data_IF_706741604465
#
_entry.id   IF_706741604465
#
_cell.length_a   1.000
_cell.length_b   1.000
_cell.length_c   1.000
_cell.angle_alpha   90.00
_cell.angle_beta   90.00
_cell.angle_gamma   90.00
#
_symmetry.space_group_name_H-M   'P 1'
#
loop_
_entity.id
_entity.type
_entity.pdbx_description
1 polymer ?
#
# COMPACT_ATOMS: atom_id res chain seq x y z
N UNK A 1 -25.50 -13.75 27.13
CA UNK A 1 -25.35 -12.95 28.25
C UNK A 1 -25.28 -11.39 27.43
N UNK A 2 -26.39 -10.88 27.23
CA UNK A 2 -26.67 -9.92 27.01
C UNK A 2 -25.62 -8.58 27.53
N UNK A 3 -24.64 -8.21 27.22
CA UNK A 3 -23.60 -7.08 26.69
C UNK A 3 -24.46 -5.53 26.41
N UNK A 4 -24.79 -5.20 27.14
CA UNK A 4 -25.39 -3.77 27.00
C UNK A 4 -24.39 -2.75 26.31
N UNK A 5 -24.52 -2.83 25.14
CA UNK A 5 -24.15 -1.85 24.24
C UNK A 5 -24.24 -0.54 24.23
N UNK A 6 -23.64 0.28 25.64
CA UNK A 6 -23.61 1.71 26.19
C UNK A 6 -23.52 2.50 24.39
N UNK A 7 -24.41 3.16 24.21
CA UNK A 7 -24.01 3.70 22.93
C UNK A 7 -23.20 5.02 23.47
N UNK A 8 -22.32 4.35 22.71
CA UNK A 8 -21.01 5.99 22.59
C UNK A 8 -22.11 7.34 21.91
N UNK A 9 -22.39 8.32 23.28
CA UNK A 9 -22.57 9.50 22.15
C UNK A 9 -21.40 10.00 21.70
N UNK A 10 -21.61 10.72 20.53
CA UNK A 10 -20.95 11.55 20.38
C UNK A 10 -20.73 13.07 21.06
N UNK A 11 -19.86 12.54 22.15
CA UNK A 11 -20.00 14.01 23.04
C UNK A 11 -18.61 14.70 22.61
N UNK A 12 -18.62 15.57 22.37
CA UNK A 12 -17.22 16.56 21.97
C UNK A 12 -16.30 16.44 22.98
N UNK A 13 -14.96 16.36 23.19
CA UNK A 13 -14.66 16.32 24.42
C UNK A 13 -14.42 17.57 25.16
N UNK A 14 -15.35 17.12 26.10
CA UNK A 14 -15.95 18.39 27.28
C UNK A 14 -17.16 18.88 27.45
N UNK A 15 -17.70 19.43 28.34
CA UNK A 15 -18.73 19.70 29.05
C UNK A 15 -19.55 20.60 27.74
N UNK A 16 -19.72 20.36 26.67
CA UNK A 16 -20.40 21.02 25.33
C UNK A 16 -22.12 21.28 25.42
N UNK A 17 -22.41 19.72 25.91
CA UNK A 17 -23.56 19.52 26.12
C UNK A 17 -24.46 20.32 27.14
N UNK A 18 -23.72 20.46 28.15
CA UNK A 18 -24.46 21.76 29.60
C UNK A 18 -23.79 22.97 29.54
N UNK A 19 -23.00 23.60 28.53
CA UNK A 19 -22.37 24.35 28.25
C UNK A 19 -24.21 25.28 27.69
N UNK A 20 -24.30 24.08 25.88
CA UNK A 20 -25.26 24.96 25.18
C UNK A 20 -26.85 24.63 25.84
N UNK A 21 -26.96 23.99 26.81
CA UNK A 21 -28.29 23.29 27.52
C UNK A 21 -28.36 25.01 28.55
N UNK A 22 -27.02 25.48 29.37
CA UNK A 22 -27.13 26.74 30.39
C UNK A 22 -27.06 27.84 29.70
N UNK A 23 -26.73 28.12 28.10
CA UNK A 23 -26.72 28.72 27.75
C UNK A 23 -28.39 29.27 27.30
N UNK A 24 -29.38 28.52 27.58
CA UNK A 24 -30.89 28.98 26.53
C UNK A 24 -31.31 29.69 27.95
N UNK A 25 -31.16 29.21 29.13
CA UNK A 25 -31.50 30.94 30.32
C UNK A 25 -31.02 32.04 30.00
N UNK A 26 -29.48 32.11 29.30
CA UNK A 26 -28.96 33.14 28.81
C UNK A 26 -29.51 34.16 28.19
N UNK A 27 -29.81 32.97 27.28
CA UNK A 27 -30.01 33.82 25.66
C UNK A 27 -31.77 34.19 26.01
N UNK A 28 -32.26 33.59 26.59
CA UNK A 28 -33.70 33.85 26.91
C UNK A 28 -34.38 34.84 27.64
N UNK A 29 -33.18 35.37 28.67
CA UNK A 29 -33.30 36.64 29.23
C UNK A 29 -32.55 37.49 28.05
N UNK A 30 -31.72 37.65 27.75
CA UNK A 30 -31.57 38.48 27.00
C UNK A 30 -32.43 39.25 25.35
N UNK A 31 -33.33 38.17 24.92
CA UNK A 31 -34.57 38.09 24.37
C UNK A 31 -35.33 39.07 25.06
N UNK A 32 -35.70 38.63 26.18
CA UNK A 32 -36.49 39.39 27.05
C UNK A 32 -35.96 40.61 27.08
N UNK A 33 -34.78 40.91 27.48
CA UNK A 33 -34.39 42.51 27.85
C UNK A 33 -34.55 43.15 26.38
N UNK A 34 -33.88 42.48 25.69
CA UNK A 34 -34.19 43.44 23.68
C UNK A 34 -36.01 43.47 23.88
N UNK A 35 -36.40 42.47 24.36
CA UNK A 35 -38.14 42.94 23.60
C UNK A 35 -38.38 44.10 24.47
N UNK A 36 -38.03 44.58 25.99
CA UNK A 36 -38.51 45.59 26.64
C UNK A 36 -37.85 46.77 26.30
N UNK A 37 -36.63 47.15 25.88
CA UNK A 37 -35.97 47.87 25.23
C UNK A 37 -36.76 48.33 23.99
N UNK A 38 -37.04 47.82 23.22
CA UNK A 38 -37.53 47.96 21.84
C UNK A 38 -39.56 48.27 22.25
N UNK A 39 -39.82 48.93 20.89
CA UNK A 39 -41.43 49.29 21.06
C UNK A 39 -42.22 48.12 20.85
N UNK A 40 -42.84 47.81 22.19
CA UNK A 40 -44.08 46.42 22.56
C UNK A 40 -45.14 47.26 22.68
N UNK A 41 -46.21 46.52 22.48
CA UNK A 41 -47.75 46.31 22.91
C UNK A 41 -48.30 46.66 24.30
N UNK A 42 -48.76 47.20 24.98
CA UNK A 42 -48.65 47.82 26.31
C UNK A 42 -50.00 46.78 26.64
N UNK A 43 -49.67 45.39 27.20
CA UNK A 43 -51.00 44.77 27.64
C UNK A 43 -50.07 43.67 28.31
N UNK A 44 -48.96 43.41 29.03
CA UNK A 44 -48.00 42.41 29.45
C UNK A 44 -47.43 43.17 30.84
N UNK A 45 -47.26 42.41 31.95
CA UNK A 45 -46.84 42.85 33.50
C UNK A 45 -45.06 42.63 33.01
N UNK A 46 -44.65 44.11 32.58
CA UNK A 46 -43.86 44.35 32.46
C UNK A 46 -42.84 44.11 33.97
N UNK A 47 -42.70 44.43 34.72
CA UNK A 47 -41.84 43.88 36.10
C UNK A 47 -42.00 42.48 36.29
N UNK A 48 -43.02 41.76 36.09
CA UNK A 48 -43.03 40.21 36.29
C UNK A 48 -42.09 40.06 35.01
N UNK A 49 -42.20 40.50 33.59
CA UNK A 49 -41.13 39.94 32.87
C UNK A 49 -39.89 40.55 32.74
N UNK A 50 -39.53 41.50 33.60
CA UNK A 50 -37.97 42.06 34.29
C UNK A 50 -37.69 41.07 35.20
N UNK A 51 -38.42 40.82 36.28
CA UNK A 51 -38.00 39.76 37.32
C UNK A 51 -37.77 38.26 36.43
N UNK A 52 -38.51 37.85 35.77
CA UNK A 52 -38.31 36.59 35.53
C UNK A 52 -36.90 36.61 34.36
N UNK A 53 -36.44 37.31 33.51
CA UNK A 53 -35.34 37.72 33.03
C UNK A 53 -34.06 37.58 33.72
N UNK A 54 -34.43 38.46 34.48
CA UNK A 54 -33.41 38.42 35.75
C UNK A 54 -33.01 37.30 36.09
N UNK A 55 -33.96 36.68 36.78
CA UNK A 55 -34.23 35.35 37.23
C UNK A 55 -33.25 33.87 36.25
N UNK A 56 -33.59 34.69 34.93
CA UNK A 56 -33.07 33.72 34.44
C UNK A 56 -31.80 33.76 33.94
N UNK A 57 -31.48 34.91 33.82
CA UNK A 57 -29.83 35.04 33.65
C UNK A 57 -29.25 34.95 34.60
N UNK A 58 -29.25 34.96 35.96
CA UNK A 58 -28.74 34.04 37.33
C UNK A 58 -28.66 33.16 37.09
N UNK A 59 -29.55 32.17 37.10
CA UNK A 59 -29.85 30.08 37.04
C UNK A 59 -29.23 30.12 35.94
N UNK A 60 -29.14 30.88 34.65
CA UNK A 60 -28.01 30.77 33.59
C UNK A 60 -26.80 30.37 33.45
N UNK A 61 -26.28 31.59 34.21
CA UNK A 61 -24.79 31.67 34.74
C UNK A 61 -24.54 30.89 35.66
N UNK A 62 -24.88 30.39 37.06
CA UNK A 62 -24.76 29.64 37.96
C UNK A 62 -24.59 28.22 36.96
N UNK A 63 -25.59 27.84 35.92
CA UNK A 63 -25.45 26.53 35.31
C UNK A 63 -24.97 26.55 34.91
N UNK A 64 -24.20 27.70 33.96
CA UNK A 64 -23.08 27.87 33.10
C UNK A 64 -21.74 27.34 33.87
N UNK A 65 -21.31 28.22 35.10
CA UNK A 65 -20.29 27.94 35.85
C UNK A 65 -20.05 26.35 36.50
N UNK A 66 -21.24 25.64 36.97
CA UNK A 66 -21.34 24.22 36.89
C UNK A 66 -21.53 23.34 36.23
N UNK A 67 -21.30 23.74 34.86
CA UNK A 67 -21.49 22.91 33.57
C UNK A 67 -20.52 21.77 33.44
N UNK A 68 -19.30 21.88 33.84
CA UNK A 68 -18.43 20.75 34.04
C UNK A 68 -18.77 19.82 34.92
N UNK A 69 -19.12 19.93 36.30
CA UNK A 69 -19.66 18.64 36.83
C UNK A 69 -21.48 18.39 36.75
N UNK A 70 -21.85 18.77 35.97
CA UNK A 70 -23.52 18.59 35.78
C UNK A 70 -23.89 17.23 35.35
N UNK A 71 -24.61 16.01 36.07
CA UNK A 71 -25.01 14.91 35.61
C UNK A 71 -25.85 15.23 34.35
N UNK A 72 -26.22 13.89 33.51
CA UNK A 72 -27.27 13.99 32.45
C UNK A 72 -28.48 15.01 32.80
N UNK A 73 -28.71 14.04 34.40
CA UNK A 73 -30.17 14.49 34.90
C UNK A 73 -30.59 15.89 34.75
N UNK A 74 -29.32 16.39 35.48
CA UNK A 74 -29.36 17.86 35.91
C UNK A 74 -29.34 18.72 34.18
N UNK A 75 -28.77 18.08 33.32
CA UNK A 75 -29.09 18.77 31.55
C UNK A 75 -30.50 18.63 31.00
N UNK A 76 -31.04 17.73 31.48
CA UNK A 76 -32.35 17.45 31.16
C UNK A 76 -33.31 18.28 31.86
N UNK A 77 -33.18 18.21 33.48
CA UNK A 77 -34.03 19.23 34.53
C UNK A 77 -33.39 20.96 33.65
N UNK A 78 -32.58 21.06 33.63
CA UNK A 78 -32.13 22.52 32.62
C UNK A 78 -32.79 22.88 31.88
N UNK A 79 -33.14 22.08 30.74
CA UNK A 79 -33.92 22.17 29.30
C UNK A 79 -35.46 22.40 30.41
N UNK A 80 -35.87 21.58 30.28
CA UNK A 80 -37.01 21.30 30.92
C UNK A 80 -37.92 22.62 32.06
N UNK A 81 -36.65 23.00 32.80
CA UNK A 81 -36.64 24.29 33.09
C UNK A 81 -37.05 25.31 32.46
N UNK A 82 -36.22 25.56 31.61
CA UNK A 82 -36.19 26.51 30.55
C UNK A 82 -37.41 26.52 29.67
N UNK A 83 -37.90 25.37 29.21
CA UNK A 83 -39.15 25.06 28.59
C UNK A 83 -40.10 25.75 29.37
N UNK A 84 -40.38 25.16 30.48
CA UNK A 84 -41.32 25.71 31.55
C UNK A 84 -41.16 27.16 31.98
N UNK A 85 -39.99 27.98 31.69
CA UNK A 85 -40.34 29.29 32.13
C UNK A 85 -40.13 29.78 31.21
N UNK A 86 -40.06 29.52 29.97
CA UNK A 86 -40.43 30.14 28.76
C UNK A 86 -41.94 29.95 28.60
N UNK A 87 -42.64 29.16 28.80
CA UNK A 87 -44.18 29.28 29.40
C UNK A 87 -44.69 30.29 30.05
N UNK A 88 -43.73 30.84 31.19
CA UNK A 88 -44.77 31.51 32.06
C UNK A 88 -44.10 33.19 31.13
N UNK A 89 -43.01 33.05 30.50
CA UNK A 89 -42.70 34.68 30.47
C UNK A 89 -44.26 35.17 29.02
N UNK A 90 -44.54 33.76 27.96
CA UNK A 90 -45.40 34.06 27.28
C UNK A 90 -46.61 34.48 27.78
N UNK A 91 -47.04 33.56 29.41
CA UNK A 91 -48.08 34.10 30.17
C UNK A 91 -48.16 35.70 30.29
N UNK A 92 -46.97 36.53 30.91
CA UNK A 92 -46.44 37.28 31.47
C UNK A 92 -46.60 38.47 30.88
N UNK A 93 -46.27 37.91 28.97
CA UNK A 93 -46.28 38.86 28.25
C UNK A 93 -47.70 39.38 27.77
N UNK A 94 -48.95 38.43 28.31
CA UNK A 94 -49.98 38.41 27.77
C UNK A 94 -50.75 38.41 26.00
N UNK A 95 -49.25 38.34 25.87
CA UNK A 95 -49.11 38.41 24.31
C UNK A 95 -49.12 36.25 23.65
N UNK A 96 -50.25 35.91 23.10
CA UNK A 96 -50.45 34.07 23.04
C UNK A 96 -49.84 34.20 21.59
N UNK A 97 -49.33 34.97 20.86
CA UNK A 97 -48.57 35.40 20.16
C UNK A 97 -47.22 35.86 20.11
N UNK A 98 -46.39 35.67 21.14
CA UNK A 98 -45.14 36.48 21.72
C UNK A 98 -43.99 36.04 20.98
N UNK A 99 -43.05 36.93 20.78
CA UNK A 99 -41.63 36.47 20.60
C UNK A 99 -40.96 35.41 21.04
N UNK A 100 -41.46 35.28 22.44
CA UNK A 100 -40.73 34.54 23.36
C UNK A 100 -41.02 32.83 22.80
N UNK A 101 -41.89 32.40 22.43
CA UNK A 101 -42.02 31.00 21.28
C UNK A 101 -40.89 30.63 20.80
N UNK A 102 -39.47 32.01 20.13
CA UNK A 102 -38.53 31.34 19.61
C UNK A 102 -37.55 30.87 20.10
N UNK A 103 -37.45 30.59 21.70
CA UNK A 103 -36.93 30.27 22.67
C UNK A 103 -37.15 28.98 22.70
N UNK A 104 -38.00 28.27 22.39
CA UNK A 104 -38.84 26.88 22.21
C UNK A 104 -38.07 25.86 21.09
N UNK A 105 -37.80 26.99 19.75
CA UNK A 105 -37.04 26.39 18.60
C UNK A 105 -35.91 25.65 19.32
N UNK A 106 -34.93 26.72 20.14
CA UNK A 106 -32.95 26.33 20.75
C UNK A 106 -33.22 25.70 21.31
N UNK A 107 -34.44 25.10 22.25
CA UNK A 107 -34.92 23.85 23.01
C UNK A 107 -34.72 22.24 22.54
N UNK A 108 -35.62 22.36 21.40
CA UNK A 108 -35.56 21.47 20.62
C UNK A 108 -34.37 20.88 19.73
N UNK A 109 -33.90 21.94 19.38
CA UNK A 109 -32.67 21.98 18.29
C UNK A 109 -31.34 21.38 19.69
N UNK A 110 -31.23 21.74 20.82
CA UNK A 110 -30.16 21.55 21.56
C UNK A 110 -30.78 19.88 21.75
N UNK A 111 -31.71 19.65 22.48
CA UNK A 111 -32.53 18.25 22.52
C UNK A 111 -32.31 16.88 21.97
N UNK A 112 -32.36 17.63 20.18
CA UNK A 112 -32.37 16.96 19.31
C UNK A 112 -31.21 16.78 18.33
N UNK A 113 -29.98 17.54 18.77
CA UNK A 113 -28.93 17.51 18.22
C UNK A 113 -27.78 16.34 19.60
N UNK A 114 -28.08 16.82 20.16
CA UNK A 114 -27.21 16.03 21.54
C UNK A 114 -27.80 14.91 22.17
N UNK A 115 -28.80 14.55 21.85
CA UNK A 115 -29.81 13.38 22.89
C UNK A 115 -30.53 12.27 21.88
N UNK A 116 -30.91 11.32 22.38
CA UNK A 116 -31.12 10.25 21.26
C UNK A 116 -32.34 10.38 20.87
N UNK A 117 -33.25 10.10 20.01
CA UNK A 117 -34.56 10.90 18.95
C UNK A 117 -35.52 10.52 20.54
N UNK A 118 -35.42 9.62 20.83
CA UNK A 118 -36.34 8.79 22.08
C UNK A 118 -36.82 10.34 23.32
N UNK A 119 -35.60 10.78 23.83
CA UNK A 119 -35.24 11.54 24.33
C UNK A 119 -35.57 13.15 24.15
N UNK A 120 -35.35 13.06 22.69
CA UNK A 120 -35.74 14.82 21.90
C UNK A 120 -37.59 14.21 21.78
N UNK A 121 -38.01 13.67 21.51
CA UNK A 121 -39.36 13.46 21.89
C UNK A 121 -40.05 13.44 22.75
N UNK A 122 -39.38 13.26 23.65
CA UNK A 122 -40.01 13.45 25.42
C UNK A 122 -39.77 15.17 26.08
N UNK A 123 -38.55 15.94 25.60
CA UNK A 123 -38.53 16.92 25.44
C UNK A 123 -39.86 18.03 24.61
N UNK A 124 -40.27 17.22 23.54
CA UNK A 124 -41.07 18.06 22.70
C UNK A 124 -42.46 17.63 23.39
N UNK A 125 -42.93 16.68 23.86
CA UNK A 125 -44.11 16.39 24.46
C UNK A 125 -44.40 17.25 25.69
N UNK A 126 -43.24 17.69 26.29
CA UNK A 126 -43.06 18.69 27.64
C UNK A 126 -43.58 19.44 27.16
N UNK A 127 -42.34 19.45 25.94
CA UNK A 127 -42.73 21.59 25.74
C UNK A 127 -44.59 21.97 25.02
N UNK A 128 -44.80 20.77 24.50
CA UNK A 128 -46.24 21.10 23.93
C UNK A 128 -47.13 20.76 24.75
N UNK A 129 -46.82 20.03 26.16
CA UNK A 129 -48.06 20.67 27.48
C UNK A 129 -47.58 21.53 27.85
N UNK A 130 -46.57 22.52 28.02
CA UNK A 130 -46.45 23.84 28.91
C UNK A 130 -46.79 24.44 28.04
N UNK A 131 -47.21 24.45 26.72
CA UNK A 131 -47.68 25.54 25.78
C UNK A 131 -49.13 25.37 25.64
N UNK A 132 -49.52 23.89 25.73
CA UNK A 132 -51.01 23.77 25.87
C UNK A 132 -51.55 24.15 27.19
N UNK A 133 -51.07 24.33 28.54
CA UNK A 133 -51.54 25.26 29.60
C UNK A 133 -51.08 26.62 29.21
N UNK A 134 -50.33 26.81 29.16
CA UNK A 134 -49.72 28.46 28.63
C UNK A 134 -51.11 28.80 27.76
N UNK A 135 -51.26 28.20 26.63
CA UNK A 135 -52.83 28.64 25.61
C UNK A 135 -53.90 28.42 26.56
N UNK A 136 -54.25 27.87 27.18
CA UNK A 136 -55.35 27.75 28.33
C UNK A 136 -55.55 28.79 29.75
N UNK A 137 -54.26 29.49 29.53
CA UNK A 137 -54.48 30.52 30.79
C UNK A 137 -54.86 32.23 30.12
N UNK A 138 -54.03 32.03 28.68
CA UNK A 138 -54.05 33.22 28.68
C UNK A 138 -55.20 33.62 27.30
N UNK A 139 -56.09 34.91 27.31
CA UNK A 139 -56.67 35.30 26.60
C UNK A 139 -56.56 35.49 25.15
N UNK A 140 -57.06 34.93 24.14
CA UNK A 140 -56.90 34.73 22.97
C UNK A 140 -57.38 36.33 22.14
N UNK A 141 -56.30 37.17 22.26
CA UNK A 141 -57.00 38.13 21.49
C UNK A 141 -56.97 38.72 20.11
N UNK A 142 -56.00 37.49 19.26
CA UNK A 142 -56.14 37.45 18.02
C UNK A 142 -57.08 37.06 17.00
N UNK A 143 -56.62 36.81 15.85
CA UNK A 143 -57.90 35.70 14.68
C UNK A 143 -57.40 34.16 14.23
N UNK A 144 -56.55 33.75 15.41
CA UNK A 144 -56.61 32.24 15.14
C UNK A 144 -57.23 31.45 17.07
N UNK A 145 -57.16 30.57 16.62
CA UNK A 145 -57.73 29.25 18.11
C UNK A 145 -56.41 29.27 18.88
N UNK A 146 -56.79 28.83 19.88
CA UNK A 146 -55.95 28.24 20.67
C UNK A 146 -55.21 26.84 20.25
N UNK A 147 -56.13 25.94 19.81
CA UNK A 147 -56.10 24.91 18.75
C UNK A 147 -54.83 25.01 17.76
N UNK A 148 -55.34 25.65 16.81
CA UNK A 148 -54.60 26.09 15.72
C UNK A 148 -53.09 26.75 15.95
N UNK A 149 -52.32 27.55 16.89
CA UNK A 149 -51.41 27.67 17.12
C UNK A 149 -50.45 26.68 17.67
N UNK A 150 -50.93 25.44 18.53
CA UNK A 150 -50.70 24.78 19.58
C UNK A 150 -50.01 23.45 18.17
N UNK A 151 -51.27 23.10 17.22
CA UNK A 151 -50.83 22.56 15.90
C UNK A 151 -49.61 22.90 14.76
N UNK A 152 -50.21 24.11 15.00
CA UNK A 152 -48.68 24.85 14.03
C UNK A 152 -47.38 24.69 14.86
N UNK A 153 -47.25 24.70 15.96
CA UNK A 153 -46.10 24.90 17.02
C UNK A 153 -45.45 22.75 16.69
N UNK A 154 -46.64 22.32 17.38
CA UNK A 154 -46.34 20.53 16.89
C UNK A 154 -45.69 20.49 15.64
N UNK A 155 -46.29 20.85 14.28
CA UNK A 155 -45.99 20.89 13.40
C UNK A 155 -44.56 21.17 12.89
N UNK A 156 -44.32 22.12 13.27
CA UNK A 156 -43.16 22.70 13.07
C UNK A 156 -41.89 22.68 13.76
N UNK A 157 -42.18 22.49 15.23
CA UNK A 157 -40.71 21.65 16.16
C UNK A 157 -40.70 20.30 15.95
N UNK A 158 -41.58 19.51 15.27
CA UNK A 158 -41.40 18.22 14.95
C UNK A 158 -40.57 18.05 13.22
N UNK A 159 -40.89 18.87 12.90
CA UNK A 159 -39.81 19.21 11.26
C UNK A 159 -38.62 19.75 12.19
N UNK A 160 -38.68 20.26 12.69
CA UNK A 160 -37.26 20.75 12.75
C UNK A 160 -36.13 19.71 13.34
N UNK A 161 -37.36 18.72 14.92
CA UNK A 161 -36.65 17.80 15.26
C UNK A 161 -36.12 16.84 14.48
N UNK A 162 -37.06 16.67 13.36
CA UNK A 162 -36.90 15.45 12.54
C UNK A 162 -35.52 15.94 11.09
N UNK A 163 -35.60 16.96 10.72
CA UNK A 163 -34.58 17.61 10.26
C UNK A 163 -32.82 17.61 11.02
N UNK A 164 -33.38 18.16 12.18
CA UNK A 164 -32.01 17.93 12.56
C UNK A 164 -31.42 16.31 13.33
N UNK A 165 -32.43 15.30 13.93
CA UNK A 165 -31.88 14.03 14.20
C UNK A 165 -31.56 13.51 12.63
N UNK A 166 -32.21 13.83 11.78
CA UNK A 166 -31.96 12.64 10.65
C UNK A 166 -30.59 13.50 9.98
N UNK A 167 -29.49 14.57 9.79
CA UNK A 167 -28.31 15.42 9.72
C UNK A 167 -27.39 14.41 11.15
N UNK A 168 -28.19 14.60 12.04
CA UNK A 168 -27.17 14.26 12.97
C UNK A 168 -26.45 12.70 12.92
N UNK A 169 -28.11 11.46 12.41
CA UNK A 169 -27.77 10.01 12.12
C UNK A 169 -27.33 9.96 11.00
N UNK A 170 -27.22 11.07 10.06
CA UNK A 170 -26.38 11.03 8.44
C UNK A 170 -25.30 10.63 8.78
N UNK A 171 -24.81 11.91 9.78
CA UNK A 171 -23.31 12.11 9.86
C UNK A 171 -22.38 11.29 10.52
N UNK A 172 -23.65 10.98 11.69
CA UNK A 172 -22.61 9.51 12.46
C UNK A 172 -22.78 8.28 11.73
N UNK A 173 -23.66 7.71 10.66
CA UNK A 173 -23.30 6.94 9.74
C UNK A 173 -22.42 7.16 8.57
N UNK A 174 -21.92 8.05 7.97
CA UNK A 174 -20.72 8.35 7.42
C UNK A 174 -19.57 8.19 7.93
N UNK A 175 -19.75 8.93 9.14
CA UNK A 175 -17.91 8.43 10.22
C UNK A 175 -18.01 6.85 10.66
N UNK A 176 -19.30 6.49 10.92
CA UNK A 176 -18.82 4.99 11.23
C UNK A 176 -18.84 4.06 9.90
N UNK A 177 -19.00 4.39 9.04
CA UNK A 177 -19.09 3.65 7.51
C UNK A 177 -17.20 3.87 7.14
N UNK A 178 -16.96 5.35 6.97
CA UNK A 178 -15.83 5.65 7.03
C UNK A 178 -14.54 4.71 7.91
N UNK A 179 -15.03 5.15 9.78
CA UNK A 179 -14.09 4.35 10.53
C UNK A 179 -14.35 2.82 10.07
N UNK A 180 -15.06 1.80 9.56
CA UNK A 180 -15.37 0.34 9.17
C UNK A 180 -14.36 0.47 8.05
N UNK A 181 -14.54 1.45 6.47
CA UNK A 181 -13.33 1.33 6.19
C UNK A 181 -11.84 1.24 6.22
N UNK A 182 -11.55 2.08 6.62
CA UNK A 182 -10.16 1.90 7.27
C UNK A 182 -9.68 1.12 8.30
N UNK A 183 -10.60 0.25 9.33
CA UNK A 183 -10.48 -0.86 9.88
C UNK A 183 -10.43 -2.02 9.41
N UNK A 184 -11.15 -2.41 8.08
CA UNK A 184 -11.64 -3.43 7.61
C UNK A 184 -10.79 -3.67 6.52
N UNK A 185 -9.85 -2.42 5.74
CA UNK A 185 -8.86 -2.85 5.18
C UNK A 185 -7.95 -3.77 5.06
N UNK A 186 -8.01 -4.43 4.28
CA UNK A 186 -6.34 -5.12 4.12
C UNK A 186 -4.93 -4.74 4.38
N UNK A 187 -4.64 -3.62 3.37
CA UNK A 187 -3.58 -2.93 3.41
C UNK A 187 -3.19 -2.17 4.96
N UNK A 188 -2.42 -2.09 4.90
CA UNK A 188 -1.69 -1.47 6.55
C UNK A 188 -2.04 0.08 6.24
N UNK A 189 -3.31 0.78 6.48
CA UNK A 189 -3.32 2.43 6.12
C UNK A 189 -2.95 2.73 7.78
N UNK A 190 -1.82 4.26 7.39
CA UNK A 190 -1.75 5.21 8.66
C UNK A 190 -2.00 6.31 7.89
N UNK A 191 -2.13 7.37 8.83
CA UNK A 191 -1.83 8.89 9.17
C UNK A 191 -0.21 9.22 10.03
N UNK A 192 0.48 9.83 9.59
CA UNK A 192 1.89 10.78 9.95
C UNK A 192 1.77 11.97 10.42
N UNK A 193 2.09 12.51 10.86
CA UNK A 193 2.33 13.91 11.10
C UNK A 193 3.57 14.55 10.14
N UNK A 194 4.29 15.41 10.13
CA UNK A 194 5.79 16.06 9.30
C UNK A 194 6.58 15.01 10.20
N UNK A 195 6.93 14.63 11.30
CA UNK A 195 8.19 14.47 11.42
C UNK A 195 7.81 12.86 11.12
N UNK A 196 7.25 12.35 10.56
CA UNK A 196 7.00 11.22 10.05
C UNK A 196 6.32 10.04 11.41
N UNK A 197 5.85 10.32 12.55
CA UNK A 197 5.04 10.30 13.55
C UNK A 197 3.79 9.47 13.23
N UNK A 198 3.32 8.28 13.64
CA UNK A 198 2.06 7.31 13.34
C UNK A 198 1.27 8.70 14.01
N UNK A 199 -0.21 8.94 13.64
CA UNK A 199 -1.31 9.19 14.29
C UNK A 199 -2.47 8.33 15.01
N UNK A 200 -2.81 7.69 13.81
CA UNK A 200 -3.91 6.48 13.34
C UNK A 200 -3.64 5.77 12.45
N UNK A 201 -3.26 4.55 12.85
CA UNK A 201 -3.51 3.42 12.45
C UNK A 201 -4.49 2.39 12.66
N UNK A 202 -4.95 1.67 11.59
CA UNK A 202 -6.03 0.40 11.29
C UNK A 202 -5.30 -0.95 11.55
N UNK A 203 -6.08 -1.96 12.16
CA UNK A 203 -5.71 -3.20 12.81
C UNK A 203 -5.10 -3.71 11.29
N UNK A 204 -4.92 -3.58 10.89
CA UNK A 204 -3.85 -4.37 9.79
C UNK A 204 -2.33 -4.37 9.91
N UNK A 205 -1.99 -3.40 10.75
CA UNK A 205 -0.41 -3.52 10.79
C UNK A 205 -0.26 -4.63 12.25
N UNK A 206 -1.43 -5.17 12.97
CA UNK A 206 -1.48 -6.07 13.60
C UNK A 206 -1.43 -7.45 13.32
N UNK A 207 -2.15 -7.34 12.10
CA UNK A 207 -2.65 -8.62 11.33
C UNK A 207 -1.19 -9.19 10.86
N UNK A 208 -0.72 -7.98 10.21
CA UNK A 208 0.64 -8.67 9.05
C UNK A 208 1.56 -8.19 9.64
N UNK A 209 2.11 -6.98 10.73
CA UNK A 209 3.71 -7.06 11.55
C UNK A 209 3.44 -7.27 13.12
N UNK A 210 2.49 -7.55 13.96
CA UNK A 210 2.53 -7.82 14.74
C UNK A 210 2.24 -6.61 16.10
N UNK A 211 2.05 -5.35 15.10
CA UNK A 211 2.08 -4.32 16.12
C UNK A 211 0.49 -3.82 16.12
N UNK A 212 0.31 -3.58 17.54
CA UNK A 212 -1.30 -2.97 17.59
C UNK A 212 -1.32 -1.59 17.59
N UNK A 213 -2.30 -0.62 17.33
CA UNK A 213 -2.42 0.59 16.98
C UNK A 213 -1.94 1.42 18.29
N UNK A 214 -2.02 1.32 19.65
CA UNK A 214 -1.44 1.75 20.65
C UNK A 214 -0.11 1.74 20.25
N UNK A 215 0.77 0.50 20.03
CA UNK A 215 2.33 0.85 20.06
C UNK A 215 2.88 1.51 19.09
N UNK A 216 2.19 1.33 18.01
CA UNK A 216 2.34 2.33 16.57
C UNK A 216 2.07 3.77 17.04
N UNK A 217 1.29 4.70 17.92
CA UNK A 217 0.52 5.71 17.84
C UNK A 217 2.11 6.60 18.58
N UNK A 218 2.70 7.26 17.75
CA UNK A 218 3.48 8.02 18.19
C UNK A 218 5.08 7.48 17.91
N UNK A 219 4.94 6.44 17.10
CA UNK A 219 6.41 6.20 16.44
C UNK A 219 6.99 6.14 15.39
N UNK A 220 7.49 6.75 14.97
CA UNK A 220 8.36 6.86 13.77
C UNK A 220 8.72 5.68 12.76
N UNK A 221 7.80 5.69 11.78
CA UNK A 221 7.40 4.36 10.61
C UNK A 221 9.41 4.23 10.31
N UNK A 222 10.12 5.61 10.16
CA UNK A 222 11.28 5.00 10.07
C UNK A 222 12.36 4.46 10.99
N UNK A 223 11.68 4.23 12.21
CA UNK A 223 12.88 3.68 13.23
C UNK A 223 12.23 1.90 12.89
N UNK A 224 11.28 2.17 12.18
CA UNK A 224 10.87 0.36 12.18
C UNK A 224 11.29 0.08 10.58
N UNK A 225 11.64 0.78 9.97
CA UNK A 225 12.36 0.40 8.35
C UNK A 225 13.86 0.00 8.57
N UNK A 226 14.09 -0.83 7.33
CA UNK A 226 15.68 -1.21 7.39
C UNK A 226 16.55 -0.22 7.19
N UNK A 227 18.09 -0.27 7.94
CA UNK A 227 18.80 0.78 7.87
C UNK A 227 18.89 1.17 6.62
N UNK A 228 19.47 0.04 5.58
CA UNK A 228 20.29 0.42 4.40
C UNK A 228 18.80 1.40 3.57
N UNK A 229 17.96 1.27 4.00
CA UNK A 229 16.44 1.85 3.14
C UNK A 229 15.97 3.33 3.83
N UNK A 230 16.88 3.79 4.74
CA UNK A 230 16.75 4.89 5.22
C UNK A 230 16.91 6.26 4.71
N UNK A 231 17.98 6.34 3.52
CA UNK A 231 18.83 7.30 3.50
C UNK A 231 17.37 7.68 2.12
N UNK A 232 17.02 6.50 1.45
CA UNK A 232 15.73 7.05 0.07
C UNK A 232 14.55 6.82 0.60
N UNK A 233 13.96 6.30 1.90
CA UNK A 233 12.54 7.19 2.59
C UNK A 233 12.54 8.52 3.31
N UNK A 234 13.83 8.71 3.36
CA UNK A 234 13.73 10.07 3.72
C UNK A 234 14.38 11.00 2.43
N UNK A 235 14.72 10.96 1.33
CA UNK A 235 14.77 11.75 0.30
C UNK A 235 13.26 11.89 -0.13
N UNK A 236 12.69 10.18 -0.32
CA UNK A 236 11.05 10.15 -0.73
C UNK A 236 10.26 11.28 -0.05
N UNK A 237 10.32 11.10 1.63
CA UNK A 237 9.63 11.84 2.44
C UNK A 237 9.96 13.34 2.26
N UNK A 238 11.16 13.87 1.88
CA UNK A 238 11.57 15.23 1.27
C UNK A 238 10.60 15.83 0.14
N UNK A 239 11.03 15.24 -0.89
CA UNK A 239 10.00 14.62 -2.56
C UNK A 239 8.78 15.33 -2.08
N UNK A 240 7.83 14.28 -1.15
CA UNK A 240 6.68 14.65 -0.75
C UNK A 240 6.64 15.92 0.25
N UNK A 241 6.75 16.26 0.85
CA UNK A 241 6.60 17.71 1.45
C UNK A 241 6.97 18.63 0.62
N UNK A 242 7.53 18.67 -0.50
CA UNK A 242 8.34 19.93 -1.32
C UNK A 242 7.49 19.37 -2.51
N UNK A 243 6.88 18.46 -3.26
CA UNK A 243 6.39 18.45 -4.61
C UNK A 243 4.49 18.45 -4.10
N UNK A 244 4.23 18.04 -2.98
CA UNK A 244 2.85 17.87 -2.38
C UNK A 244 2.24 16.41 -3.46
N UNK A 245 3.40 15.92 -4.06
CA UNK A 245 3.10 14.93 -5.28
C UNK A 245 2.75 13.39 -4.09
N UNK A 246 1.97 12.29 -4.55
CA UNK A 246 1.83 11.50 -4.44
C UNK A 246 3.24 10.41 -4.11
N UNK A 247 3.91 9.58 -3.78
CA UNK A 247 5.02 8.62 -4.01
C UNK A 247 4.80 7.25 -3.70
N UNK A 248 5.63 7.22 -4.32
CA UNK A 248 5.53 4.85 -4.02
C UNK A 248 6.81 4.27 -3.38
N UNK A 249 6.75 3.92 -2.76
CA UNK A 249 8.45 3.63 -1.98
C UNK A 249 8.14 1.78 -1.95
N UNK A 250 9.28 0.94 -1.69
CA UNK A 250 9.02 -0.32 -1.34
C UNK A 250 10.32 -0.43 -0.13
N UNK A 251 10.43 -0.69 0.80
CA UNK A 251 10.96 -0.83 1.66
C UNK A 251 10.66 -2.15 2.75
N UNK A 252 11.70 -2.33 3.24
CA UNK A 252 12.09 -3.91 4.36
C UNK A 252 11.65 -2.90 5.78
N UNK A 253 10.54 -3.17 6.46
CA UNK A 253 10.25 -2.84 7.54
C UNK A 253 9.82 -4.09 8.58
N UNK A 254 10.35 -3.80 9.69
CA UNK A 254 10.59 -4.90 10.58
C UNK A 254 9.23 -5.24 11.59
N UNK A 255 9.00 -6.34 11.59
CA UNK A 255 7.56 -6.91 12.31
C UNK A 255 7.98 -7.08 13.88
N UNK A 256 6.79 -7.36 14.54
CA UNK A 256 7.42 -7.59 16.09
C UNK A 256 8.09 -8.09 16.55
N UNK A 257 8.05 -9.13 15.51
CA UNK A 257 8.92 -11.05 15.57
C UNK A 257 9.67 -10.42 15.20
N UNK A 258 10.71 -9.77 14.88
CA UNK A 258 12.14 -9.47 14.08
C UNK A 258 12.13 -9.69 12.81
N UNK A 259 10.90 -10.29 12.42
CA UNK A 259 11.14 -10.64 10.51
C UNK A 259 11.29 -9.55 10.06
N UNK A 260 11.81 -9.53 8.98
CA UNK A 260 11.61 -8.23 7.70
C UNK A 260 10.71 -8.44 6.84
N UNK A 261 9.93 -7.32 6.73
CA UNK A 261 8.52 -7.52 5.20
C UNK A 261 8.88 -6.46 4.93
N UNK A 262 8.41 -6.94 3.51
CA UNK A 262 8.64 -5.70 2.26
C UNK A 262 7.72 -5.08 1.86
N UNK A 263 7.15 -4.10 2.54
CA UNK A 263 5.97 -2.79 2.19
C UNK A 263 6.21 -2.27 0.90
N UNK A 264 5.30 -2.11 -0.02
CA UNK A 264 5.07 -1.01 -0.76
C UNK A 264 4.30 0.01 -0.15
N UNK A 265 4.74 0.84 -0.09
CA UNK A 265 3.74 2.38 0.46
C UNK A 265 3.53 3.20 -0.94
N UNK A 266 2.42 3.31 -0.81
CA UNK A 266 1.82 5.13 -1.74
C UNK A 266 1.75 5.74 0.03
N UNK A 267 2.27 6.82 -0.57
CA UNK A 267 2.16 7.89 0.38
C UNK A 267 1.70 9.55 -0.18
N UNK A 268 0.64 10.26 0.23
CA UNK A 268 0.36 11.09 -0.46
C UNK A 268 0.02 12.29 0.98
N UNK A 269 0.06 13.75 0.93
CA UNK A 269 -0.09 14.82 1.56
C UNK A 269 -1.01 15.47 1.29
N UNK A 270 -2.11 15.58 2.61
CA UNK A 270 -3.04 16.20 2.75
C UNK A 270 -2.61 17.81 3.44
N UNK A 271 -2.54 18.93 2.38
CA UNK A 271 -1.85 20.19 3.19
C UNK A 271 -2.14 20.95 3.94
N UNK A 272 -3.69 20.67 3.78
CA UNK A 272 -4.67 21.13 5.01
C UNK A 272 -4.83 21.17 6.29
N UNK A 273 -4.59 19.62 6.08
CA UNK A 273 -4.62 19.07 7.91
C UNK A 273 -2.93 18.84 8.31
N UNK A 274 -1.74 19.28 7.71
CA UNK A 274 -0.47 19.20 7.36
C UNK A 274 -0.29 17.40 7.51
N UNK A 275 -0.99 16.37 7.15
CA UNK A 275 -0.91 15.08 7.46
C UNK A 275 -0.47 14.32 6.37
N UNK A 276 0.08 13.22 6.58
CA UNK A 276 0.82 11.94 5.40
C UNK A 276 -0.21 10.98 5.66
N UNK A 277 -0.93 10.50 4.20
CA UNK A 277 -1.74 9.34 4.43
C UNK A 277 -0.94 8.36 3.75
N UNK A 278 -0.86 7.21 4.51
CA UNK A 278 -0.16 5.94 3.93
C UNK A 278 -0.67 4.86 3.89
N UNK A 279 -0.78 4.16 2.72
CA UNK A 279 -1.17 3.01 2.54
C UNK A 279 -0.07 2.25 2.09
N UNK A 280 0.13 0.89 2.54
CA UNK A 280 1.07 0.02 2.97
C UNK A 280 0.29 -1.24 2.79
N UNK A 281 1.14 -2.39 1.27
CA UNK A 281 0.71 -3.99 1.46
C UNK A 281 2.16 -4.15 0.93
N UNK A 282 2.10 -5.48 2.00
CA UNK A 282 2.87 -6.52 2.13
C UNK A 282 3.03 -7.09 0.79
N UNK A 283 4.27 -6.66 0.28
CA UNK A 283 5.24 -7.67 -0.80
C UNK A 283 6.11 -8.88 -0.77
N UNK A 284 5.85 -8.87 0.62
CA UNK A 284 7.08 -9.71 0.52
C UNK A 284 7.17 -11.48 -0.17
N UNK A 285 5.71 -11.73 0.01
CA UNK A 285 5.63 -13.26 -0.73
C UNK A 285 5.82 -13.10 -2.82
N UNK A 286 5.37 -11.47 -2.91
CA UNK A 286 5.86 -11.58 -4.21
C UNK A 286 7.12 -10.86 -4.50
N UNK A 287 8.03 -10.74 -3.61
CA UNK A 287 9.52 -10.87 -3.94
C UNK A 287 9.91 -11.84 -3.88
N UNK A 288 9.55 -13.16 -3.03
CA UNK A 288 10.33 -14.72 -2.99
C UNK A 288 10.15 -14.86 -4.25
N UNK A 289 9.02 -15.01 -4.37
CA UNK A 289 8.08 -15.92 -6.04
C UNK A 289 9.35 -15.04 -7.16
N UNK A 290 9.37 -13.53 -7.31
CA UNK A 290 10.48 -13.33 -8.30
C UNK A 290 11.77 -13.79 -8.17
N UNK A 291 12.25 -13.46 -6.74
CA UNK A 291 13.40 -14.17 -6.85
C UNK A 291 13.90 -15.66 -7.12
N UNK A 292 13.19 -16.29 -6.76
CA UNK A 292 12.67 -17.76 -7.02
C UNK A 292 12.61 -17.86 -8.43
N UNK A 293 11.88 -17.78 -9.53
CA UNK A 293 11.50 -16.99 -10.69
C UNK A 293 12.71 -16.90 -11.34
N UNK A 294 13.68 -15.83 -10.79
CA UNK A 294 15.00 -15.55 -11.52
C UNK A 294 15.92 -16.26 -11.35
N UNK A 295 15.96 -17.32 -10.41
CA UNK A 295 17.09 -18.75 -9.89
C UNK A 295 16.60 -19.29 -11.54
N UNK A 296 15.13 -19.53 -11.30
CA UNK A 296 14.60 -21.23 -12.02
C UNK A 296 15.57 -20.97 -13.41
N UNK A 297 14.85 -19.56 -13.84
CA UNK A 297 15.16 -18.88 -15.12
C UNK A 297 17.30 -18.90 -15.41
N UNK A 298 17.67 -18.58 -14.32
CA UNK A 298 18.68 -18.92 -14.30
C UNK A 298 19.33 -20.38 -14.92
N UNK A 299 18.39 -21.21 -14.21
CA UNK A 299 19.26 -22.54 -13.83
C UNK A 299 18.87 -23.17 -15.35
N UNK A 300 17.69 -22.68 -16.20
CA UNK A 300 17.12 -23.13 -17.19
C UNK A 300 17.68 -22.77 -18.43
N UNK A 301 18.54 -21.77 -18.50
CA UNK A 301 19.36 -21.33 -19.42
C UNK A 301 20.36 -21.76 -19.15
N UNK A 302 21.06 -22.05 -18.15
CA UNK A 302 22.67 -22.99 -17.87
C UNK A 302 22.32 -24.44 -18.49
N UNK A 303 21.26 -24.88 -18.02
CA UNK A 303 20.77 -26.04 -18.42
C UNK A 303 20.66 -25.96 -20.08
N UNK A 304 20.18 -25.20 -20.51
CA UNK A 304 19.92 -24.93 -22.26
C UNK A 304 21.12 -24.64 -22.78
N UNK A 305 22.28 -24.73 -22.00
CA UNK A 305 23.74 -23.74 -22.83
C UNK A 305 24.70 -25.19 -22.85
N UNK A 306 24.05 -26.22 -21.76
CA UNK A 306 25.04 -27.77 -21.93
C UNK A 306 24.74 -28.72 -22.62
N UNK A 307 25.39 -29.37 -22.82
CA UNK A 307 25.29 -30.88 -23.51
C UNK A 307 24.80 -32.16 -22.90
N UNK A 308 23.87 -32.64 -22.30
CA UNK A 308 23.09 -33.48 -21.27
C UNK A 308 23.82 -34.42 -21.11
N UNK A 309 24.73 -34.73 -22.27
CA UNK A 309 25.72 -36.76 -21.82
C UNK A 309 27.13 -35.82 -21.60
N UNK A 310 27.33 -35.06 -21.78
CA UNK A 310 28.82 -35.12 -21.52
C UNK A 310 28.97 -33.71 -20.89
N UNK A 311 27.92 -32.95 -20.04
CA UNK A 311 28.20 -31.46 -19.33
C UNK A 311 28.98 -30.40 -20.33
N UNK A 312 29.58 -30.78 -21.13
CA UNK A 312 30.43 -29.22 -21.99
C UNK A 312 29.44 -28.37 -22.51
N UNK A 313 29.26 -27.39 -22.80
CA UNK A 313 28.96 -26.19 -23.77
C UNK A 313 28.53 -27.25 -25.19
N UNK A 314 27.47 -26.70 -25.02
CA UNK A 314 26.72 -27.38 -26.82
C UNK A 314 26.52 -26.26 -27.80
N UNK A 315 26.60 -26.82 -28.96
CA UNK A 315 26.32 -26.07 -30.57
C UNK A 315 25.91 -24.42 -29.68
N UNK A 316 24.55 -23.99 -28.78
CA UNK A 316 23.85 -23.08 -28.83
C UNK A 316 24.95 -21.72 -27.83
N UNK A 317 25.34 -22.77 -26.84
CA UNK A 317 26.45 -21.69 -26.39
C UNK A 317 27.80 -21.61 -27.08
N UNK A 318 28.32 -22.36 -27.80
CA UNK A 318 29.30 -21.76 -28.90
C UNK A 318 29.01 -20.50 -30.03
N UNK A 319 27.54 -20.64 -30.48
CA UNK A 319 26.60 -19.25 -31.18
C UNK A 319 26.78 -17.90 -30.12
N UNK A 320 26.66 -18.13 -28.93
CA UNK A 320 26.65 -16.79 -28.41
C UNK A 320 27.78 -16.34 -28.04
N UNK A 321 29.44 -17.63 -27.78
CA UNK A 321 30.56 -17.12 -27.22
C UNK A 321 31.46 -16.50 -28.76
N UNK A 322 30.83 -17.29 -29.97
CA UNK A 322 32.12 -17.01 -30.72
C UNK A 322 31.95 -15.36 -31.43
N UNK A 323 31.25 -14.57 -31.46
CA UNK A 323 30.66 -13.22 -31.89
C UNK A 323 31.62 -12.64 -30.60
N UNK A 324 31.46 -13.00 -29.39
CA UNK A 324 31.98 -12.13 -28.28
C UNK A 324 33.69 -12.42 -28.46
N UNK A 325 34.32 -13.26 -28.43
CA UNK A 325 35.47 -13.62 -28.92
C UNK A 325 36.36 -13.27 -30.16
N UNK A 326 35.54 -13.33 -31.05
CA UNK A 326 35.78 -12.58 -32.19
C UNK A 326 36.03 -11.23 -32.27
N UNK A 327 35.02 -10.68 -31.26
CA UNK A 327 35.09 -8.69 -31.38
C UNK A 327 36.36 -8.62 -30.62
N UNK A 328 36.50 -9.71 -29.31
CA UNK A 328 37.47 -9.80 -27.89
C UNK A 328 38.94 -9.39 -29.23
N UNK A 329 39.19 -11.01 -30.23
CA UNK A 329 40.35 -10.82 -30.17
C UNK A 329 40.89 -10.26 -31.63
N UNK A 330 39.86 -9.45 -32.44
CA UNK A 330 39.60 -7.94 -33.20
C UNK A 330 40.10 -6.55 -32.34
N UNK A 331 39.98 -6.35 -30.80
CA UNK A 331 40.30 -5.38 -30.19
C UNK A 331 41.42 -5.42 -29.75
N UNK A 332 42.13 -6.45 -29.44
CA UNK A 332 43.24 -6.71 -28.62
C UNK A 332 44.07 -7.12 -29.60
N UNK A 333 43.90 -7.54 -30.84
CA UNK A 333 44.96 -7.35 -31.84
C UNK A 333 45.72 -9.06 -32.28
N UNK A 334 44.83 -9.86 -31.46
CA UNK A 334 45.40 -11.43 -30.87
C UNK A 334 44.56 -12.56 -31.64
N UNK A 335 45.64 -13.38 -31.97
CA UNK A 335 45.16 -14.32 -32.48
C UNK A 335 43.94 -15.06 -32.16
N UNK A 336 42.70 -15.94 -32.90
CA UNK A 336 42.24 -16.63 -32.31
C UNK A 336 42.22 -17.78 -33.61
N UNK A 337 41.95 -19.32 -32.91
CA UNK A 337 41.97 -20.58 -33.36
C UNK A 337 40.74 -21.28 -33.09
N UNK A 338 40.25 -21.87 -33.60
CA UNK A 338 39.61 -23.00 -33.77
C UNK A 338 39.53 -24.45 -34.61
N UNK A 339 39.13 -25.36 -33.79
CA UNK A 339 39.38 -26.56 -34.33
C UNK A 339 38.42 -27.54 -33.57
N UNK A 340 37.87 -27.79 -35.06
CA UNK A 340 37.01 -29.19 -35.15
C UNK A 340 37.18 -30.91 -35.11
N UNK A 341 37.24 -31.38 -33.95
CA UNK A 341 37.74 -32.49 -33.82
C UNK A 341 36.32 -33.60 -33.76
N UNK A 342 36.69 -34.71 -34.38
CA UNK A 342 35.60 -35.95 -34.38
C UNK A 342 36.42 -37.17 -34.04
N UNK A 343 35.82 -38.34 -33.44
CA UNK A 343 36.27 -39.30 -33.17
C UNK A 343 36.29 -40.52 -34.14
N UNK A 344 37.39 -41.07 -34.47
CA UNK A 344 37.11 -41.68 -35.84
C UNK A 344 36.36 -42.86 -35.45
N UNK A 345 35.85 -42.94 -36.53
CA UNK A 345 35.18 -44.65 -36.79
C UNK A 345 33.74 -44.78 -35.34
N UNK A 346 33.65 -43.65 -35.17
CA UNK A 346 32.66 -43.95 -33.94
C UNK A 346 31.40 -44.41 -34.37
N UNK A 347 30.76 -44.43 -35.54
CA UNK A 347 29.35 -45.19 -35.82
C UNK A 347 29.62 -46.40 -35.55
N UNK A 348 30.56 -46.88 -36.43
CA UNK A 348 31.35 -48.64 -36.37
C UNK A 348 31.38 -49.24 -35.13
N UNK A 349 31.85 -47.90 -34.42
CA UNK A 349 31.94 -48.67 -32.67
C UNK A 349 30.54 -48.81 -31.77
N UNK A 350 29.87 -47.99 -32.04
CA UNK A 350 28.43 -47.97 -31.86
C UNK A 350 27.40 -49.04 -32.57
N UNK A 351 28.07 -49.57 -33.55
CA UNK A 351 26.89 -50.73 -33.89
C UNK A 351 27.15 -51.73 -33.83
N UNK A 352 29.23 -52.02 -32.98
CA UNK A 352 29.92 -52.93 -32.71
C UNK A 352 29.59 -53.35 -31.18
N UNK A 353 29.54 -52.16 -30.16
CA UNK A 353 29.63 -52.31 -28.71
C UNK A 353 28.06 -51.68 -27.97
N UNK A 354 27.69 -51.15 -28.91
CA UNK A 354 26.17 -50.30 -28.05
C UNK A 354 26.08 -49.21 -28.03
N UNK A 355 25.09 -47.89 -28.06
CA UNK A 355 25.03 -46.88 -28.23
C UNK A 355 25.65 -46.49 -26.67
N UNK A 356 25.07 -47.17 -25.28
CA UNK A 356 25.65 -47.11 -24.40
C UNK A 356 27.11 -46.86 -23.81
N UNK A 357 27.89 -48.23 -25.06
CA UNK A 357 29.30 -47.80 -25.12
C UNK A 357 29.88 -46.54 -25.38
N UNK A 358 29.36 -46.37 -26.89
CA UNK A 358 29.51 -45.32 -27.39
C UNK A 358 29.57 -43.95 -26.38
N UNK A 359 28.35 -43.76 -25.47
CA UNK A 359 28.21 -42.52 -24.98
C UNK A 359 29.01 -42.72 -23.78
N UNK A 360 29.67 -43.66 -23.41
CA UNK A 360 31.26 -43.42 -22.35
C UNK A 360 31.89 -42.89 -23.35
N UNK A 361 32.21 -43.42 -24.40
CA UNK A 361 33.56 -43.03 -25.10
C UNK A 361 33.45 -41.55 -24.99
N UNK A 362 31.94 -40.76 -25.49
CA UNK A 362 31.74 -39.26 -25.59
C UNK A 362 32.21 -38.92 -24.29
N UNK A 363 31.56 -39.26 -23.00
CA UNK A 363 31.88 -38.72 -21.46
C UNK A 363 33.45 -38.89 -21.39
N UNK A 364 34.42 -40.28 -21.60
CA UNK A 364 35.49 -40.07 -21.03
C UNK A 364 36.06 -38.87 -22.28
N UNK A 365 36.02 -38.96 -23.69
CA UNK A 365 36.75 -38.08 -24.51
C UNK A 365 36.51 -36.41 -23.87
N UNK A 366 35.27 -36.12 -23.17
CA UNK A 366 34.68 -34.83 -23.22
C UNK A 366 35.68 -34.88 -21.36
N UNK A 367 36.02 -35.41 -20.25
CA UNK A 367 36.83 -35.22 -19.48
C UNK A 367 38.37 -35.20 -19.86
N UNK A 368 38.70 -35.95 -20.64
CA UNK A 368 40.30 -36.13 -21.13
C UNK A 368 41.03 -35.00 -21.55
N UNK A 369 39.83 -34.61 -22.54
CA UNK A 369 40.19 -33.32 -23.52
C UNK A 369 39.99 -32.09 -22.60
N UNK A 370 38.80 -31.85 -21.73
CA UNK A 370 38.42 -30.79 -20.98
C UNK A 370 39.92 -30.86 -20.03
N UNK A 371 40.04 -31.24 -19.52
CA UNK A 371 41.49 -31.50 -18.56
C UNK A 371 43.06 -31.35 -18.98
N UNK A 372 43.00 -30.58 -20.73
CA UNK A 372 44.13 -30.41 -21.45
C UNK A 372 44.21 -29.69 -21.80
N UNK A 373 43.54 -28.77 -21.48
CA UNK A 373 42.57 -26.70 -22.31
C UNK A 373 42.99 -26.20 -20.82
N UNK A 374 42.81 -24.99 -21.46
CA UNK A 374 43.55 -23.80 -20.01
C UNK A 374 42.14 -23.24 -19.70
N UNK A 375 41.65 -22.58 -18.55
CA UNK A 375 40.60 -21.91 -18.37
C UNK A 375 40.33 -21.12 -19.60
N UNK A 376 41.03 -20.30 -20.33
CA UNK A 376 40.38 -19.40 -21.18
C UNK A 376 40.25 -20.61 -22.81
N UNK A 377 40.43 -21.22 -22.79
CA UNK A 377 39.61 -22.36 -23.96
C UNK A 377 38.31 -23.09 -23.67
N UNK A 378 38.07 -23.58 -24.25
CA UNK A 378 36.68 -23.45 -24.93
C UNK A 378 36.37 -24.93 -25.28
N UNK A 379 35.65 -25.68 -24.76
CA UNK A 379 35.21 -27.50 -25.50
C UNK A 379 34.13 -27.36 -25.48
N UNK A 380 33.28 -27.62 -26.64
CA UNK A 380 32.00 -27.64 -27.42
C UNK A 380 31.59 -28.47 -27.75
N UNK A 381 30.75 -29.81 -27.12
CA UNK A 381 29.91 -30.71 -27.98
C UNK A 381 28.87 -30.04 -28.90
N UNK A 382 29.80 -29.88 -30.29
CA UNK A 382 28.78 -29.93 -31.36
C UNK A 382 27.73 -30.48 -31.62
N UNK A 383 27.77 -32.03 -32.08
CA UNK A 383 27.09 -32.48 -32.22
C UNK A 383 27.61 -34.06 -32.59
N UNK A 384 26.49 -35.39 -31.95
CA UNK A 384 27.61 -36.47 -32.60
C UNK A 384 28.42 -36.79 -31.83
N UNK A 385 29.33 -37.11 -32.75
CA UNK A 385 30.54 -36.94 -32.24
C UNK A 385 31.61 -36.25 -32.42
N UNK A 386 31.06 -35.39 -32.71
CA UNK A 386 32.13 -34.02 -32.88
C UNK A 386 32.10 -32.87 -32.26
N UNK A 387 33.45 -32.57 -31.65
CA UNK A 387 33.69 -31.32 -30.53
C UNK A 387 34.11 -30.62 -31.45
N UNK A 388 34.20 -28.98 -30.93
CA UNK A 388 35.08 -27.73 -31.25
C UNK A 388 35.18 -27.19 -30.27
N UNK A 389 37.21 -26.88 -30.42
CA UNK A 389 37.97 -26.24 -29.54
C UNK A 389 37.90 -24.81 -29.89
N UNK A 390 37.65 -23.96 -29.01
CA UNK A 390 37.99 -22.67 -29.09
C UNK A 390 39.27 -22.02 -28.65
N UNK A 391 40.18 -21.59 -29.23
CA UNK A 391 41.96 -21.29 -28.36
C UNK A 391 41.61 -19.62 -28.58
N UNK A 392 41.40 -18.58 -28.04
CA UNK A 392 41.76 -17.38 -27.94
C UNK A 392 43.02 -16.70 -27.54
N UNK A 393 43.21 -16.12 -27.81
CA UNK A 393 45.04 -15.38 -28.11
C UNK A 393 46.06 -16.68 -27.96
N UNK A 394 45.71 -17.51 -29.08
CA UNK A 394 46.63 -18.34 -29.54
C UNK A 394 47.14 -18.61 -30.77
N UNK A 395 48.26 -18.51 -31.02
CA UNK A 395 48.87 -18.66 -32.53
C UNK A 395 48.78 -20.48 -33.12
N UNK A 396 48.54 -19.67 -34.37
CA UNK A 396 47.82 -21.31 -34.88
C UNK A 396 49.46 -22.50 -34.53
N UNK A 397 50.49 -22.57 -34.46
CA UNK A 397 51.55 -23.14 -34.23
C UNK A 397 51.25 -23.88 -32.73
N UNK A 398 50.89 -23.22 -31.79
CA UNK A 398 50.60 -23.44 -30.08
C UNK A 398 49.11 -24.43 -30.21
N UNK A 399 48.22 -23.83 -31.24
CA UNK A 399 47.22 -24.39 -31.28
C UNK A 399 46.93 -25.79 -31.85
N UNK A 400 47.76 -25.92 -33.01
CA UNK A 400 48.42 -27.35 -33.44
C UNK A 400 49.18 -28.47 -32.55
N UNK A 401 49.95 -27.78 -31.46
CA UNK A 401 50.47 -28.71 -30.64
C UNK A 401 49.16 -28.89 -29.27
N UNK A 402 48.38 -27.99 -29.05
CA UNK A 402 47.04 -28.16 -28.16
C UNK A 402 46.17 -29.43 -28.53
N UNK A 403 46.05 -29.37 -30.03
CA UNK A 403 44.94 -30.44 -30.63
C UNK A 403 45.46 -31.45 -30.61
N UNK A 404 47.10 -31.71 -31.02
CA UNK A 404 47.74 -32.74 -31.12
C UNK A 404 48.01 -33.42 -30.09
N UNK A 405 47.73 -32.47 -28.87
CA UNK A 405 47.85 -33.11 -27.50
C UNK A 405 46.39 -34.13 -27.11
N UNK A 406 45.74 -33.52 -27.33
CA UNK A 406 43.75 -33.87 -27.72
C UNK A 406 44.29 -34.88 -28.06
N UNK A 407 44.43 -35.21 -29.20
CA UNK A 407 44.13 -36.08 -30.16
C UNK A 407 45.08 -37.55 -29.61
N UNK A 408 45.99 -37.16 -28.98
CA UNK A 408 46.98 -37.95 -28.20
C UNK A 408 46.55 -38.40 -27.15
N UNK A 409 45.80 -37.58 -26.20
CA UNK A 409 44.71 -37.98 -25.08
C UNK A 409 43.36 -38.63 -25.19
N UNK A 410 42.91 -38.83 -26.47
CA UNK A 410 41.81 -39.39 -27.03
C UNK A 410 41.77 -40.99 -26.16
N UNK A 411 40.43 -41.10 -25.34
CA UNK A 411 40.78 -42.61 -24.49
C UNK A 411 39.95 -44.00 -25.08
N UNK A 412 40.35 -44.50 -24.56
CA UNK A 412 39.41 -46.32 -24.93
C UNK A 412 40.06 -46.43 -26.02
N UNK A 413 40.90 -46.13 -26.42
CA UNK A 413 42.11 -46.75 -27.47
C UNK A 413 40.82 -46.38 -29.32
N UNK A 414 40.76 -45.37 -28.69
CA UNK A 414 40.22 -44.61 -29.82
C UNK A 414 40.90 -43.60 -30.22
N UNK A 415 40.70 -42.96 -31.85
CA UNK A 415 41.36 -41.67 -32.39
C UNK A 415 40.95 -41.21 -32.86
N UNK A 416 41.13 -39.96 -32.82
CA UNK A 416 40.53 -38.63 -33.55
C UNK A 416 40.64 -37.80 -34.43
N UNK A 417 39.98 -37.36 -35.71
CA UNK A 417 40.78 -36.53 -36.48
C UNK A 417 40.84 -35.00 -36.31
N UNK A 418 41.37 -34.08 -36.30
CA UNK A 418 41.22 -32.40 -36.19
C UNK A 418 41.48 -31.64 -37.36
N UNK A 419 40.49 -30.74 -37.62
CA UNK A 419 41.02 -29.49 -38.31
C UNK A 419 40.94 -28.63 -38.09
N UNK A 420 41.96 -27.51 -37.81
CA UNK A 420 42.18 -26.44 -37.25
C UNK A 420 42.50 -25.34 -38.27
N UNK A 421 41.49 -24.04 -38.23
CA UNK A 421 41.89 -22.82 -38.80
C UNK A 421 42.16 -21.87 -37.85
N UNK A 422 42.86 -20.91 -38.43
CA UNK A 422 42.94 -19.07 -37.59
C UNK A 422 42.08 -18.58 -37.98
N UNK A 423 41.52 -17.88 -37.35
CA UNK A 423 40.53 -15.99 -37.76
C UNK A 423 41.15 -15.85 -38.55
N UNK A 424 40.64 -15.05 -39.73
CA UNK A 424 41.66 -13.57 -40.63
C UNK A 424 41.14 -12.58 -40.24
N UNK A 425 40.60 -12.54 -38.51
CA UNK A 425 39.99 -11.12 -37.99
C UNK A 425 38.75 -10.41 -39.68
N UNK A 426 38.46 -11.00 -40.31
CA UNK A 426 37.84 -10.14 -41.11
C UNK A 426 36.11 -11.14 -41.61
N UNK A 427 37.01 -12.42 -41.46
CA UNK A 427 35.48 -13.95 -42.06
C UNK A 427 34.36 -13.73 -41.08
N UNK A 428 33.03 -14.43 -41.32
CA UNK A 428 32.26 -14.75 -40.53
C UNK A 428 32.34 -16.03 -39.29
N UNK A 429 31.57 -16.14 -38.57
CA UNK A 429 31.84 -17.56 -37.47
C UNK A 429 31.46 -18.57 -38.88
N UNK A 430 30.59 -19.09 -39.74
CA UNK A 430 30.43 -19.74 -40.42
C UNK A 430 31.32 -19.80 -41.39
N UNK A 431 31.86 -19.23 -42.13
CA UNK A 431 32.95 -19.41 -42.94
C UNK A 431 34.42 -19.70 -41.78
N UNK A 432 34.70 -19.41 -41.09
CA UNK A 432 35.88 -19.75 -40.01
C UNK A 432 35.42 -21.36 -39.73
N UNK A 433 34.32 -21.61 -39.55
CA UNK A 433 34.26 -23.24 -39.53
C UNK A 433 34.00 -23.97 -40.54
N UNK A 434 33.61 -23.55 -41.66
CA UNK A 434 33.69 -24.12 -43.22
C UNK A 434 35.05 -24.35 -43.04
N UNK A 435 35.85 -23.69 -43.20
CA UNK A 435 37.78 -23.84 -43.33
C UNK A 435 38.31 -24.84 -42.13
N UNK A 436 37.88 -24.99 -40.76
CA UNK A 436 37.79 -25.90 -40.15
C UNK A 436 37.75 -26.99 -40.61
N UNK A 437 36.24 -27.11 -40.63
CA UNK A 437 35.52 -28.41 -41.45
C UNK A 437 36.20 -29.19 -42.41
N UNK A 438 36.51 -28.46 -43.70
CA UNK A 438 37.58 -28.90 -44.84
C UNK A 438 38.70 -29.61 -44.36
N UNK A 439 39.51 -28.45 -43.67
CA UNK A 439 40.53 -29.63 -42.83
C UNK A 439 39.97 -30.35 -42.05
N UNK A 440 39.19 -31.02 -41.41
CA UNK A 440 39.19 -32.30 -40.88
C UNK A 440 38.63 -32.97 -41.93
N UNK A 441 38.16 -33.19 -42.76
CA UNK A 441 37.55 -33.79 -44.09
C UNK A 441 39.13 -34.14 -44.59
N UNK A 442 39.83 -33.40 -44.87
CA UNK A 442 41.56 -33.95 -45.45
C UNK A 442 42.16 -34.69 -44.53
N UNK A 443 42.35 -34.19 -43.05
CA UNK A 443 42.52 -35.21 -41.58
C UNK A 443 42.37 -36.65 -42.19
N UNK A 444 40.85 -36.91 -42.18
CA UNK A 444 39.66 -38.15 -42.64
C UNK A 444 40.52 -38.91 -43.76
N UNK A 445 40.50 -37.97 -44.70
CA UNK A 445 40.74 -38.68 -46.41
C UNK A 445 42.17 -38.76 -46.11
N UNK A 446 42.93 -38.66 -45.17
CA UNK A 446 44.87 -38.75 -45.13
C UNK A 446 44.87 -39.89 -44.88
N UNK A 447 44.36 -40.26 -43.79
CA UNK A 447 44.10 -41.56 -43.48
C UNK A 447 43.98 -41.37 -41.71
N UNK A 448 43.00 -40.61 -41.22
CA UNK A 448 42.90 -40.52 -40.16
C UNK A 448 43.46 -40.10 -38.98
N UNK A 449 43.27 -40.34 -37.44
CA UNK A 449 44.35 -39.99 -36.28
C UNK A 449 45.26 -38.65 -36.80
N UNK A 450 44.60 -38.10 -37.21
CA UNK A 450 45.98 -36.93 -37.37
C UNK A 450 44.65 -35.45 -37.50
N UNK A 451 45.58 -34.31 -37.53
CA UNK A 451 45.23 -32.89 -37.58
C UNK A 451 45.78 -32.78 -39.42
N UNK A 452 44.80 -31.61 -39.54
CA UNK A 452 45.05 -30.71 -40.89
C UNK A 452 45.03 -29.03 -40.19
N UNK A 453 45.97 -28.86 -41.60
CA UNK A 453 45.69 -27.28 -41.08
C UNK A 453 44.64 -26.41 -42.14
N UNK A 454 44.04 -25.43 -41.71
CA UNK A 454 43.19 -25.02 -42.93
C UNK A 454 44.37 -23.95 -43.53
N UNK A 455 44.06 -23.72 -44.54
CA UNK A 455 44.68 -22.80 -45.68
C UNK A 455 43.93 -21.23 -45.21
N UNK A 456 45.14 -20.47 -45.05
CA UNK A 456 44.74 -19.13 -44.96
C UNK A 456 43.92 -18.30 -45.64
N UNK A 457 42.74 -17.70 -45.58
CA UNK A 457 42.06 -16.98 -46.60
C UNK A 457 43.02 -16.26 -47.73
N UNK A 458 42.75 -16.20 -48.55
CA UNK A 458 43.51 -15.69 -50.20
C UNK A 458 42.84 -14.54 -49.44
#
# INVERSE_FOLDING_TARGET
MAGSQKRVWNRPAGNWVARAAAALPIAGAGLVFLSLALPHPSGGDEAALLATATGMAFFGVIAMALSGRMPDAGIHALIAGAVAVTGLLIYESGAAVGQYGTIWVWAILIASYFFSRRIAIVHLAWLLAVYAVTLGLVESTAGYSPLTRWIFTLVSLTVVMLLVTGIVNAQARADKRARRFFELSHDMLCTMDEEGRCREVNGAWARHLGYTPEELHGTRLLDLTHPDDHERSLAEAMSLFKTGSSSVLETRVRAKDGSWHWLRTSSTLAKDERLVYARSTDVTQLKLIEAEREKLLGEVQDMARQDALTGLPNRRCLQELMPREMSRARRNQSPLCLAIVDIDHFKSYNDTHGHLAGDEVLRACAREWDGVLRGEDTLVRFGGEEFLVLLPDTDPEQAAEIVDRLRRQTPMEQTCSAGLALWDSAESVDDLLRRADEALYLAKASGRDQLALAELAA
#
